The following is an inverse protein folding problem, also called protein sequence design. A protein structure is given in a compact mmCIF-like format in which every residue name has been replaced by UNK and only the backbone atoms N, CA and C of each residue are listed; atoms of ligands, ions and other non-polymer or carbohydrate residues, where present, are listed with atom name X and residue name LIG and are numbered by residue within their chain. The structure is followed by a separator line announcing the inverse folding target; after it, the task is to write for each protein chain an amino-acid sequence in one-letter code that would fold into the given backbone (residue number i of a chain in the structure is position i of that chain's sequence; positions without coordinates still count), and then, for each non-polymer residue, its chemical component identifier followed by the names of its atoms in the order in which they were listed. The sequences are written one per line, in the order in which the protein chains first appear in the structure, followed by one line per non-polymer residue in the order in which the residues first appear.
data_IF_452705965803
#
_entry.id   IF_452705965803
#
_cell.length_a   1.000
_cell.length_b   1.000
_cell.length_c   1.000
_cell.angle_alpha   90.00
_cell.angle_beta   90.00
_cell.angle_gamma   90.00
#
_symmetry.space_group_name_H-M   'P 1'
#
loop_
_entity.id
_entity.type
_entity.pdbx_description
1 polymer ?
#
# COMPACT_ATOMS: atom_id res chain seq x y z
N UNK A 1 9.33 -2.92 -35.69
CA UNK A 1 8.65 -1.62 -34.84
C UNK A 1 9.65 -1.49 -33.67
N UNK A 2 10.67 -0.05 -33.99
CA UNK A 2 11.19 0.27 -33.01
C UNK A 2 11.00 1.31 -32.31
N UNK A 3 12.05 1.34 -30.88
CA UNK A 3 11.51 1.79 -29.53
C UNK A 3 11.04 3.49 -30.14
N UNK A 4 11.38 3.98 -31.64
CA UNK A 4 11.64 5.25 -31.85
C UNK A 4 10.41 5.75 -32.59
N UNK A 5 9.96 4.29 -33.54
CA UNK A 5 8.46 4.37 -34.13
C UNK A 5 7.49 4.43 -33.29
N UNK A 6 7.48 3.68 -32.28
CA UNK A 6 7.11 3.47 -30.78
C UNK A 6 6.38 5.18 -30.03
N UNK A 7 7.65 5.53 -29.71
CA UNK A 7 8.00 7.37 -29.16
C UNK A 7 7.14 7.76 -30.84
N UNK A 8 7.28 7.93 -31.65
CA UNK A 8 6.77 9.04 -32.80
C UNK A 8 5.43 8.66 -32.63
N UNK A 9 4.97 7.68 -32.94
CA UNK A 9 3.78 7.69 -33.12
C UNK A 9 2.77 8.15 -31.64
N UNK A 10 3.31 7.87 -30.51
CA UNK A 10 2.24 8.01 -29.73
C UNK A 10 2.37 9.72 -29.19
N UNK A 11 3.75 10.33 -29.59
CA UNK A 11 3.72 12.10 -29.69
C UNK A 11 3.24 12.12 -31.05
N UNK A 12 2.52 11.65 -31.48
CA UNK A 12 1.48 12.03 -32.50
C UNK A 12 0.49 11.44 -32.32
N UNK A 13 -0.18 10.92 -31.81
CA UNK A 13 -1.34 10.11 -31.01
C UNK A 13 -1.50 11.83 -29.51
N UNK A 14 -0.86 11.65 -28.89
CA UNK A 14 -0.95 12.49 -27.53
C UNK A 14 -1.13 13.84 -28.24
N UNK A 15 -0.59 14.49 -29.56
CA UNK A 15 -0.58 15.67 -29.69
C UNK A 15 -1.67 15.68 -30.55
N UNK A 16 -2.19 14.95 -30.70
CA UNK A 16 -3.66 15.32 -31.63
C UNK A 16 -4.90 15.16 -30.95
N UNK A 17 -4.72 14.34 -29.36
CA UNK A 17 -5.95 13.58 -28.91
C UNK A 17 -6.39 12.76 -29.17
N UNK A 18 -5.93 11.61 -30.11
CA UNK A 18 -6.19 10.40 -30.39
C UNK A 18 -5.38 9.61 -30.02
N UNK A 19 -5.02 9.27 -29.38
CA UNK A 19 -3.98 8.16 -28.18
C UNK A 19 -5.44 7.46 -27.74
N UNK A 20 -5.45 5.84 -27.92
CA UNK A 20 -6.13 5.01 -27.06
C UNK A 20 -5.64 6.04 -25.11
N UNK A 21 -5.95 6.89 -25.42
CA UNK A 21 -6.22 6.84 -23.70
C UNK A 21 -6.70 5.87 -23.34
N UNK A 22 -5.80 4.95 -22.26
CA UNK A 22 -6.20 3.61 -21.32
C UNK A 22 -7.43 4.09 -20.46
N UNK A 23 -8.21 3.57 -21.10
CA UNK A 23 -10.02 4.25 -20.71
C UNK A 23 -9.77 4.08 -19.27
N UNK A 24 -9.58 4.92 -18.25
CA UNK A 24 -9.59 4.63 -16.46
C UNK A 24 -10.92 4.66 -16.11
N UNK A 25 -11.05 3.70 -15.49
CA UNK A 25 -12.38 3.82 -14.38
C UNK A 25 -12.36 5.01 -13.72
N UNK A 26 -12.92 5.46 -13.49
CA UNK A 26 -13.21 6.78 -12.19
C UNK A 26 -13.95 5.88 -10.97
N UNK A 27 -13.64 5.36 -10.10
CA UNK A 27 -13.87 4.68 -9.32
C UNK A 27 -14.28 5.72 -8.33
N UNK A 28 -15.47 5.76 -7.39
CA UNK A 28 -15.57 6.39 -6.06
C UNK A 28 -14.52 6.88 -5.50
N UNK A 29 -13.60 6.42 -5.15
CA UNK A 29 -12.23 6.57 -4.31
C UNK A 29 -11.60 8.08 -5.14
N UNK A 30 -11.84 7.79 -6.03
CA UNK A 30 -10.99 9.12 -6.44
C UNK A 30 -12.05 10.30 -6.56
N UNK A 31 -13.29 10.44 -6.12
CA UNK A 31 -14.22 11.63 -5.80
C UNK A 31 -14.02 12.09 -4.05
N UNK A 32 -14.12 10.77 -3.58
CA UNK A 32 -14.21 10.51 -2.19
C UNK A 32 -12.83 11.19 -1.21
N UNK A 33 -11.79 10.66 -1.89
CA UNK A 33 -9.94 10.90 -1.78
C UNK A 33 -9.73 12.38 -1.56
N UNK A 34 -10.44 13.14 -2.49
CA UNK A 34 -10.61 14.50 -2.94
C UNK A 34 -11.24 15.24 -2.29
N UNK A 35 -12.48 14.46 -1.41
CA UNK A 35 -13.53 15.28 -0.97
C UNK A 35 -13.10 16.11 -0.03
N UNK A 36 -11.96 16.08 0.71
CA UNK A 36 -11.57 16.70 2.03
C UNK A 36 -9.90 17.06 1.69
N UNK A 37 -9.85 18.07 2.11
CA UNK A 37 -8.16 18.74 1.75
C UNK A 37 -7.25 17.50 2.92
N UNK A 38 -6.76 16.57 2.51
CA UNK A 38 -5.75 15.88 3.48
C UNK A 38 -4.08 15.48 2.92
N UNK A 39 -3.88 17.06 3.62
CA UNK A 39 -2.48 17.38 3.44
C UNK A 39 -1.71 16.27 3.51
N UNK A 40 -1.63 15.50 4.66
CA UNK A 40 -0.28 15.05 4.38
C UNK A 40 -0.18 13.32 4.22
N UNK A 41 -0.23 12.39 3.81
CA UNK A 41 -0.02 10.67 4.73
C UNK A 41 -1.13 9.84 4.89
N UNK A 42 -2.52 10.30 5.03
CA UNK A 42 -3.34 10.14 5.53
C UNK A 42 -3.87 8.44 4.17
N UNK A 43 -3.86 7.29 4.77
CA UNK A 43 -4.50 6.64 3.57
C UNK A 43 -4.98 5.15 4.69
N UNK A 44 -5.76 4.58 3.96
CA UNK A 44 -6.33 3.14 4.15
C UNK A 44 -6.49 2.28 3.00
N UNK A 45 -5.57 0.95 3.22
CA UNK A 45 -4.94 -0.06 2.21
C UNK A 45 -6.60 -0.96 2.23
N UNK A 46 -7.35 -0.92 0.62
CA UNK A 46 -7.67 -2.32 0.71
C UNK A 46 -7.20 -3.05 -0.68
N UNK A 47 -7.78 -3.77 -0.47
CA UNK A 47 -7.46 -5.02 -2.16
C UNK A 47 -8.75 -5.32 -3.31
N UNK A 48 -8.18 -5.01 -4.33
CA UNK A 48 -9.33 -4.77 -5.65
C UNK A 48 -9.90 -6.10 -5.73
N UNK A 49 -9.29 -6.80 -5.34
CA UNK A 49 -9.91 -8.24 -5.42
C UNK A 49 -10.83 -8.73 -4.37
N UNK A 50 -11.33 -7.98 -3.35
CA UNK A 50 -12.64 -8.09 -2.94
C UNK A 50 -13.62 -8.16 -3.50
N UNK A 51 -14.44 -8.90 -3.77
CA UNK A 51 -15.95 -8.78 -3.76
C UNK A 51 -16.80 -9.00 -2.89
N UNK A 52 -17.75 -8.07 -2.12
CA UNK A 52 -18.59 -8.35 -1.27
C UNK A 52 -20.01 -8.18 -2.03
N UNK A 53 -20.21 -8.68 -2.58
CA UNK A 53 -21.46 -8.70 -3.88
C UNK A 53 -22.02 -9.88 -2.70
N UNK A 54 -23.17 -9.18 -2.60
CA UNK A 54 -24.55 -10.33 -1.97
C UNK A 54 -24.62 -10.04 -0.54
N UNK A 55 -24.01 -8.82 -0.10
CA UNK A 55 -23.42 -8.95 1.35
C UNK A 55 -23.46 -7.38 2.04
N UNK A 56 -24.63 -6.84 2.68
CA UNK A 56 -25.34 -5.65 2.86
C UNK A 56 -23.99 -4.80 4.12
N UNK A 57 -23.57 -5.30 5.11
CA UNK A 57 -22.93 -4.91 6.15
C UNK A 57 -22.41 -6.08 6.64
N UNK A 58 -20.81 -6.04 7.31
CA UNK A 58 -19.93 -6.78 8.43
C UNK A 58 -19.24 -5.95 8.61
N UNK A 59 -18.41 -6.59 9.45
CA UNK A 59 -16.75 -6.15 9.85
C UNK A 59 -15.57 -5.98 9.49
N UNK A 60 -14.72 -5.36 9.62
CA UNK A 60 -13.73 -5.54 9.24
C UNK A 60 -12.59 -5.12 10.12
N UNK A 61 -11.65 -5.88 9.97
CA UNK A 61 -9.99 -6.08 10.39
C UNK A 61 -8.80 -5.06 10.28
N UNK A 62 -8.66 -3.87 11.16
CA UNK A 62 -8.04 -2.43 10.31
C UNK A 62 -7.07 -2.46 11.72
N UNK A 63 -5.54 -2.91 10.93
CA UNK A 63 -5.00 -2.60 11.46
C UNK A 63 -3.68 -1.11 11.50
N UNK A 64 -4.00 -0.48 12.20
CA UNK A 64 -3.63 1.30 11.73
C UNK A 64 -3.07 2.14 12.97
N UNK A 65 -2.47 2.88 12.82
CA UNK A 65 -1.57 3.85 13.35
C UNK A 65 -2.09 5.18 13.17
N UNK A 66 -2.80 5.63 13.80
CA UNK A 66 -3.03 7.68 13.89
C UNK A 66 -2.11 8.19 14.96
N UNK A 67 -1.85 9.25 14.67
CA UNK A 67 -0.69 10.41 14.97
C UNK A 67 -1.54 11.66 14.72
N UNK A 68 -0.67 13.05 15.68
CA UNK A 68 -0.78 14.13 15.74
C UNK A 68 0.68 14.55 15.14
N UNK A 69 0.77 14.81 13.78
CA UNK A 69 2.02 15.63 13.24
C UNK A 69 1.84 17.04 12.85
N UNK A 70 2.62 18.16 13.20
CA UNK A 70 2.56 19.34 13.37
C UNK A 70 0.95 19.97 13.34
N UNK A 71 0.42 19.14 14.72
CA UNK A 71 -1.32 19.77 14.55
C UNK A 71 -2.23 18.70 13.95
N UNK A 72 -1.56 18.43 12.57
CA UNK A 72 -3.10 17.86 11.65
C UNK A 72 -3.02 16.24 11.99
N UNK A 73 -3.97 15.26 11.77
CA UNK A 73 -4.24 13.98 11.91
C UNK A 73 -3.25 13.12 11.04
N UNK A 74 -2.53 12.38 11.07
CA UNK A 74 -1.93 11.61 10.42
C UNK A 74 -2.36 9.78 11.04
N UNK A 75 -3.53 9.37 9.69
CA UNK A 75 -3.69 7.84 9.87
C UNK A 75 -3.64 7.07 8.71
N UNK A 76 -2.67 5.92 9.38
CA UNK A 76 -2.07 5.14 8.30
C UNK A 76 -2.73 4.09 8.52
N UNK A 77 -3.43 3.01 7.88
CA UNK A 77 -3.93 1.75 7.69
C UNK A 77 -4.07 0.66 7.09
N UNK A 78 -4.36 -0.29 7.16
CA UNK A 78 -4.52 -1.83 5.99
C UNK A 78 -5.83 -2.05 6.81
N UNK A 79 -6.93 -3.03 6.04
CA UNK A 79 -7.62 -3.50 6.53
C UNK A 79 -6.77 -4.73 5.87
N UNK A 80 -6.76 -5.80 7.10
CA UNK A 80 -6.23 -6.99 7.47
C UNK A 80 -7.21 -8.18 6.45
N UNK A 81 -8.64 -8.49 7.32
CA UNK A 81 -9.90 -9.23 7.06
C UNK A 81 -11.21 -8.69 6.83
N UNK A 82 -11.95 -9.17 6.25
CA UNK A 82 -13.34 -8.65 5.90
C UNK A 82 -14.27 -10.08 6.33
N UNK A 83 -15.74 -10.08 7.65
CA UNK A 83 -16.36 -10.16 7.67
C UNK A 83 -17.70 -10.24 7.29
N UNK A 84 -18.43 -10.78 6.65
CA UNK A 84 -20.57 -10.86 6.54
C UNK A 84 -20.38 -10.36 7.99
N UNK A 85 -21.56 -10.06 8.48
CA UNK A 85 -22.56 -9.91 10.12
C UNK A 85 -20.83 -9.13 10.73
N UNK A 86 -21.66 -10.11 11.94
CA UNK A 86 -20.97 -9.75 13.39
C UNK A 86 -19.79 -10.70 13.41
N UNK A 87 -19.02 -10.68 12.06
CA UNK A 87 -18.17 -12.01 12.31
C UNK A 87 -18.71 -13.52 11.72
N UNK A 88 -19.49 -13.83 11.35
CA UNK A 88 -20.29 -14.77 10.91
C UNK A 88 -19.34 -15.74 9.76
N UNK A 89 -19.26 -15.11 9.12
CA UNK A 89 -18.49 -15.66 8.11
C UNK A 89 -16.97 -15.06 7.55
N UNK A 90 -15.66 -15.22 7.22
CA UNK A 90 -14.36 -14.49 6.86
C UNK A 90 -14.89 -14.18 5.33
N UNK A 91 -15.03 -13.81 4.63
CA UNK A 91 -15.56 -12.92 3.07
C UNK A 91 -13.92 -13.04 2.32
N UNK A 92 -12.95 -12.35 3.59
CA UNK A 92 -11.64 -12.21 2.74
C UNK A 92 -10.63 -12.12 3.90
N UNK A 93 -9.15 -12.54 3.50
CA UNK A 93 -8.29 -12.41 4.21
C UNK A 93 -6.92 -11.67 3.63
N UNK A 94 -6.39 -10.48 4.20
CA UNK A 94 -5.43 -9.98 3.04
C UNK A 94 -4.21 -11.11 3.04
N UNK A 95 -3.74 -11.78 1.58
CA UNK A 95 -2.80 -12.52 1.44
C UNK A 95 -1.34 -12.00 0.65
N UNK A 96 -1.08 -10.23 -0.17
CA UNK A 96 -0.46 -9.81 -0.33
C UNK A 96 0.21 -8.70 0.91
N UNK A 97 1.43 -9.17 1.36
CA UNK A 97 1.50 -8.12 2.55
C UNK A 97 1.64 -6.72 2.36
N UNK A 98 1.45 -6.06 3.26
CA UNK A 98 0.94 -4.80 3.00
C UNK A 98 2.46 -4.23 4.17
N UNK A 99 3.10 -2.69 3.58
CA UNK A 99 4.15 -1.85 4.21
C UNK A 99 4.09 -1.93 5.93
N UNK A 100 4.86 -2.22 6.67
CA UNK A 100 4.91 -2.55 7.82
C UNK A 100 4.17 -0.77 8.52
N UNK A 101 3.18 -0.97 9.27
CA UNK A 101 2.62 0.12 10.26
C UNK A 101 3.41 0.19 11.41
N UNK A 102 4.70 0.72 11.96
CA UNK A 102 5.57 0.59 13.44
C UNK A 102 4.05 1.15 14.25
N UNK A 103 4.00 0.01 15.47
CA UNK A 103 3.58 0.32 17.03
C UNK A 103 1.70 0.58 16.17
N UNK A 104 1.24 -0.48 15.28
CA UNK A 104 -0.04 -0.55 14.94
C UNK A 104 -0.88 -0.93 15.84
N UNK A 105 -2.07 -0.74 16.20
CA UNK A 105 -3.40 -1.04 16.62
C UNK A 105 -4.22 -1.74 15.65
N UNK A 106 -5.27 -2.63 16.42
CA UNK A 106 -6.03 -3.56 15.85
C UNK A 106 -7.04 -2.67 16.34
N UNK A 107 -8.00 -2.44 15.19
CA UNK A 107 -9.28 -2.36 15.90
C UNK A 107 -10.56 -3.22 14.88
N UNK A 108 -11.93 -2.78 14.77
CA UNK A 108 -12.73 -4.10 14.35
C UNK A 108 -14.05 -2.70 14.00
N UNK A 109 -14.25 -2.31 12.46
CA UNK A 109 -14.69 -1.01 11.73
C UNK A 109 -15.51 -1.35 11.41
N UNK A 110 -16.46 -1.35 11.60
CA UNK A 110 -18.05 -1.76 10.80
C UNK A 110 -17.94 -1.02 9.25
N UNK A 111 -18.52 -1.90 8.26
CA UNK A 111 -18.90 -1.86 6.94
C UNK A 111 -20.09 -1.95 6.38
N UNK A 112 -20.54 -1.33 5.93
CA UNK A 112 -21.68 -1.60 5.06
C UNK A 112 -22.00 -0.86 3.44
N UNK A 113 -22.76 -1.63 2.65
CA UNK A 113 -23.36 -1.27 1.55
C UNK A 113 -24.29 -0.34 1.30
N UNK A 114 -24.13 0.57 0.17
CA UNK A 114 -24.48 1.80 -0.11
C UNK A 114 -24.47 1.94 -1.90
N UNK A 115 -24.47 0.92 -2.45
CA UNK A 115 -24.10 1.47 -3.98
C UNK A 115 -25.61 2.62 -4.38
N UNK A 116 -26.05 2.99 -3.58
CA UNK A 116 -26.94 4.90 -4.08
C UNK A 116 -26.32 6.11 -3.35
N UNK A 117 -24.90 5.47 -2.46
CA UNK A 117 -24.32 6.91 -2.23
C UNK A 117 -23.69 7.85 -3.34
N UNK A 118 -24.33 9.16 -3.25
CA UNK A 118 -23.83 10.27 -3.95
C UNK A 118 -23.08 10.84 -4.09
N UNK A 119 -22.04 11.06 -5.23
CA UNK A 119 -20.70 11.63 -5.19
C UNK A 119 -20.64 12.80 -3.90
N UNK A 120 -19.52 13.14 -3.35
CA UNK A 120 -19.34 13.67 -2.37
C UNK A 120 -19.28 15.48 -2.74
N UNK A 121 -20.32 16.36 -2.51
CA UNK A 121 -20.81 17.63 -3.01
C UNK A 121 -19.69 18.62 -1.92
N UNK A 122 -18.22 19.39 -1.82
CA UNK A 122 -17.45 19.94 -1.32
C UNK A 122 -18.50 21.11 -0.28
N UNK A 123 -19.88 21.85 -1.01
CA UNK A 123 -20.94 22.63 -0.60
C UNK A 123 -21.71 21.86 0.41
N UNK A 124 -21.78 20.39 0.62
CA UNK A 124 -22.98 19.41 1.43
C UNK A 124 -22.09 18.93 1.99
N UNK A 125 -20.66 18.70 2.29
CA UNK A 125 -19.82 17.23 2.54
C UNK A 125 -19.67 17.39 4.29
N UNK A 126 -19.82 18.41 5.17
CA UNK A 126 -20.38 18.31 6.60
C UNK A 126 -21.89 17.76 7.04
N UNK A 127 -22.66 17.90 5.94
CA UNK A 127 -23.94 17.30 6.23
C UNK A 127 -24.43 15.30 5.08
N UNK A 128 -23.56 14.93 4.71
CA UNK A 128 -23.10 13.98 4.34
C UNK A 128 -22.29 12.72 5.30
N UNK A 129 -21.05 13.63 5.53
CA UNK A 129 -20.44 12.46 6.03
C UNK A 129 -21.35 12.10 8.02
N UNK A 130 -21.87 12.27 8.52
CA UNK A 130 -22.76 11.65 10.09
C UNK A 130 -23.28 10.54 8.90
N UNK A 131 -23.68 10.64 7.50
CA UNK A 131 -24.30 9.04 7.23
C UNK A 131 -23.28 8.13 7.19
N UNK A 132 -22.13 8.71 7.06
CA UNK A 132 -21.00 6.86 6.83
C UNK A 132 -20.07 6.53 8.40
N UNK A 133 -20.70 7.52 9.48
CA UNK A 133 -20.41 6.99 10.54
C UNK A 133 -21.52 5.60 11.18
N UNK A 134 -20.71 4.70 10.58
CA UNK A 134 -21.49 3.69 11.46
C UNK A 134 -21.44 3.67 12.70
N UNK A 135 -22.43 3.33 14.03
CA UNK A 135 -22.12 2.43 15.25
C UNK A 135 -21.11 1.25 15.21
N UNK A 136 -19.69 1.43 15.97
CA UNK A 136 -18.39 0.68 16.22
C UNK A 136 -18.03 1.09 17.18
N UNK A 137 -16.57 0.06 17.18
CA UNK A 137 -15.72 0.12 17.76
C UNK A 137 -14.93 1.41 18.74
N UNK A 138 -14.58 1.69 19.15
CA UNK A 138 -13.78 2.99 19.76
C UNK A 138 -12.78 2.56 20.20
N UNK A 139 -11.57 3.46 19.55
CA UNK A 139 -10.26 3.20 20.14
C UNK A 139 -9.54 3.77 21.05
N UNK A 140 -8.98 4.11 22.15
CA UNK A 140 -8.75 5.22 22.80
C UNK A 140 -7.20 5.66 22.20
N UNK A 141 -6.87 7.01 22.45
CA UNK A 141 -5.96 7.67 21.62
C UNK A 141 -5.53 8.78 22.81
N UNK A 142 -4.71 9.34 22.65
CA UNK A 142 -3.72 10.65 23.34
C UNK A 142 -4.75 11.97 23.35
N UNK A 143 -5.44 12.07 22.68
CA UNK A 143 -5.88 13.10 21.32
C UNK A 143 -7.58 12.86 21.08
N UNK A 144 -8.12 11.45 22.00
CA UNK A 144 -9.79 11.62 21.82
C UNK A 144 -9.59 9.74 21.41
N UNK A 145 -11.14 9.17 21.28
CA UNK A 145 -11.83 8.00 21.23
C UNK A 145 -11.98 8.23 19.39
N UNK A 146 -11.05 7.63 18.77
CA UNK A 146 -11.24 7.34 17.49
C UNK A 146 -12.65 6.00 16.14
N UNK A 147 -13.25 6.36 15.62
CA UNK A 147 -13.77 5.36 15.20
C UNK A 147 -13.78 4.96 13.52
N UNK A 148 -13.59 4.18 12.76
CA UNK A 148 -13.25 3.83 11.79
C UNK A 148 -14.76 3.18 11.24
N UNK A 149 -15.06 3.45 10.20
CA UNK A 149 -16.55 3.36 9.48
C UNK A 149 -16.01 2.80 7.99
N UNK A 150 -16.84 1.96 7.15
CA UNK A 150 -16.54 1.77 5.64
C UNK A 150 -17.95 1.79 5.24
N UNK A 151 -17.24 2.46 4.00
CA UNK A 151 -18.91 2.20 3.24
C UNK A 151 -18.56 1.43 2.12
N UNK A 152 -19.17 1.07 1.22
CA UNK A 152 -18.73 -0.12 0.57
C UNK A 152 -19.72 0.54 -0.55
N UNK A 153 -19.58 0.15 -2.16
CA UNK A 153 -20.14 0.79 -3.24
C UNK A 153 -20.10 -0.13 -4.29
N UNK A 154 -20.85 -0.39 -5.11
CA UNK A 154 -20.15 -0.65 -6.42
C UNK A 154 -20.29 0.16 -7.28
N UNK A 155 -18.80 0.28 -7.88
CA UNK A 155 -18.25 1.20 -9.18
C UNK A 155 -17.88 0.16 -9.64
N UNK A 156 -16.70 1.15 -11.35
CA UNK A 156 -15.98 0.45 -12.29
C UNK A 156 -14.69 1.07 -11.48
N UNK A 157 -14.27 0.01 -11.21
CA UNK A 157 -12.63 -0.53 -10.65
C UNK A 157 -11.58 0.15 -11.90
N UNK A 158 -11.94 -0.47 -12.90
CA UNK A 158 -11.35 -0.17 -14.39
C UNK A 158 -12.37 -0.39 -15.91
N UNK A 159 -11.98 0.27 -16.53
CA UNK A 159 -12.87 0.41 -17.93
C UNK A 159 -13.53 -0.87 -18.13
N UNK A 160 -15.14 -0.86 -18.02
CA UNK A 160 -15.81 -2.01 -18.04
C UNK A 160 -15.31 -2.96 -17.10
N UNK A 161 -15.11 -2.87 -16.09
CA UNK A 161 -15.00 -4.01 -14.81
C UNK A 161 -14.90 -3.69 -13.53
N UNK A 162 -16.48 -4.05 -13.49
CA UNK A 162 -17.23 -3.24 -12.26
C UNK A 162 -16.50 -4.26 -10.91
N UNK A 163 -16.41 -3.73 -9.86
CA UNK A 163 -16.52 -4.54 -8.52
C UNK A 163 -16.63 -3.10 -7.09
N UNK A 164 -15.98 -3.86 -6.27
CA UNK A 164 -16.28 -2.98 -5.06
C UNK A 164 -15.55 -1.71 -4.57
N UNK A 165 -15.52 -0.59 -4.37
CA UNK A 165 -14.87 0.66 -4.17
C UNK A 165 -15.34 0.63 -2.27
N UNK A 166 -14.19 1.89 -1.84
CA UNK A 166 -14.24 1.77 -0.36
C UNK A 166 -14.32 3.10 0.04
N UNK A 167 -15.07 4.05 0.91
CA UNK A 167 -15.12 5.04 1.17
C UNK A 167 -14.66 4.91 2.55
N UNK A 168 -13.62 5.60 3.45
CA UNK A 168 -13.06 5.24 4.65
C UNK A 168 -13.71 7.20 5.01
N UNK A 169 -14.14 6.75 6.68
CA UNK A 169 -14.73 7.51 7.23
C UNK A 169 -13.97 7.57 8.63
N UNK A 170 -13.18 8.07 9.26
CA UNK A 170 -12.80 8.31 10.67
C UNK A 170 -13.25 9.34 11.19
N UNK A 171 -13.79 9.06 12.72
CA UNK A 171 -14.50 9.55 13.42
C UNK A 171 -13.39 10.28 14.53
N UNK A 172 -13.29 11.45 15.26
CA UNK A 172 -12.83 11.65 16.38
C UNK A 172 -13.76 12.29 17.03
N UNK A 173 -14.39 11.21 18.53
CA UNK A 173 -15.00 12.08 19.49
C UNK A 173 -13.87 12.80 20.55
N UNK A 174 -13.98 13.61 21.13
CA UNK A 174 -13.72 14.24 22.20
C UNK A 174 -14.73 15.33 22.99
N UNK A 175 -14.32 14.97 24.34
CA UNK A 175 -14.84 15.24 25.62
C UNK A 175 -15.92 14.57 26.46
N UNK A 176 -16.46 14.56 27.37
CA UNK A 176 -17.20 13.72 28.01
C UNK A 176 -18.57 13.01 27.01
N UNK A 177 -18.74 12.00 28.46
CA UNK A 177 -20.21 11.38 27.65
C UNK A 177 -21.01 12.47 27.65
N UNK A 178 -21.69 13.26 28.35
CA UNK A 178 -22.33 14.16 28.15
C UNK A 178 -22.46 15.28 27.02
N UNK A 179 -20.98 16.09 26.68
CA UNK A 179 -20.82 16.84 25.85
C UNK A 179 -19.64 16.39 25.04
N UNK A 180 -19.74 15.65 24.40
CA UNK A 180 -18.92 14.85 22.90
C UNK A 180 -19.39 15.88 21.76
N UNK A 181 -18.26 15.68 21.94
CA UNK A 181 -17.81 16.68 19.99
C UNK A 181 -17.16 16.03 19.10
N UNK A 182 -18.08 15.51 18.22
CA UNK A 182 -17.61 14.42 17.11
C UNK A 182 -16.68 15.63 15.82
N UNK A 183 -15.91 14.78 15.04
CA UNK A 183 -15.61 15.83 13.98
C UNK A 183 -15.23 14.52 13.20
N UNK A 184 -15.18 14.60 11.85
CA UNK A 184 -15.46 13.56 10.68
C UNK A 184 -14.05 13.75 9.86
N UNK A 185 -13.47 13.11 9.38
CA UNK A 185 -12.71 12.81 8.65
C UNK A 185 -12.55 11.76 7.30
N UNK A 186 -12.77 12.14 6.04
CA UNK A 186 -12.25 11.53 4.80
C UNK A 186 -11.04 10.68 5.08
N UNK A 187 -10.82 9.35 5.13
CA UNK A 187 -9.11 8.48 4.90
C UNK A 187 -9.57 8.37 3.52
N UNK A 188 -8.69 8.72 2.44
CA UNK A 188 -8.26 8.49 1.95
C UNK A 188 -7.97 6.67 1.19
N UNK A 189 -8.50 6.35 0.49
CA UNK A 189 -8.14 4.46 0.10
C UNK A 189 -7.65 4.48 -0.72
N UNK A 190 -6.89 3.43 -0.49
CA UNK A 190 -5.70 3.20 -2.05
C UNK A 190 -6.00 1.94 -2.22
N UNK A 191 -5.53 1.15 -3.36
CA UNK A 191 -5.59 -0.33 -3.87
C UNK A 191 -4.17 -0.76 -3.71
N UNK A 192 -4.00 -1.92 -3.05
CA UNK A 192 -3.03 -2.15 -2.83
C UNK A 192 -2.80 -4.10 -2.68
N UNK A 193 -3.21 -4.27 -3.19
CA UNK A 193 -3.43 -5.81 -3.93
C UNK A 193 -2.45 -6.58 -4.66
N UNK A 194 -2.22 -7.60 -5.36
CA UNK A 194 -1.22 -8.41 -5.80
C UNK A 194 -1.68 -7.95 -6.97
N UNK A 195 -2.90 -7.88 -7.45
CA UNK A 195 -3.18 -7.08 -8.58
C UNK A 195 -3.30 -5.61 -8.97
N UNK A 196 -2.97 -4.92 -7.84
CA UNK A 196 -2.94 -3.43 -7.76
C UNK A 196 -1.93 -2.87 -8.60
N UNK A 197 -0.77 -3.41 -7.87
CA UNK A 197 0.69 -2.62 -7.94
C UNK A 197 1.32 -3.31 -8.88
N UNK A 198 0.60 -5.22 -9.01
CA UNK A 198 1.38 -5.72 -10.24
C UNK A 198 0.72 -5.44 -11.89
N UNK A 199 -0.41 -4.91 -12.18
CA UNK A 199 -0.91 -4.82 -13.46
C UNK A 199 -0.02 -3.38 -14.38
N UNK A 200 0.26 -2.66 -13.51
CA UNK A 200 1.14 -1.30 -14.12
C UNK A 200 2.35 -1.63 -14.94
N UNK A 201 2.43 -3.12 -14.81
CA UNK A 201 3.64 -3.63 -15.89
C UNK A 201 3.45 -5.04 -16.27
N UNK A 202 2.31 -5.15 -17.17
CA UNK A 202 2.37 -6.61 -17.87
C UNK A 202 3.88 -7.43 -18.01
N UNK A 203 4.47 -6.88 -18.75
CA UNK A 203 5.79 -7.87 -18.99
C UNK A 203 6.86 -7.98 -17.64
N UNK A 204 6.76 -7.60 -16.52
CA UNK A 204 7.47 -8.48 -15.20
C UNK A 204 6.44 -9.35 -14.60
N UNK A 205 5.31 -9.69 -15.31
CA UNK A 205 4.84 -11.24 -14.22
C UNK A 205 5.47 -12.43 -14.39
N UNK A 206 6.50 -12.84 -15.73
CA UNK A 206 7.57 -13.36 -15.39
C UNK A 206 8.57 -13.61 -14.24
N UNK A 207 8.70 -12.70 -14.09
CA UNK A 207 9.96 -12.23 -12.52
C UNK A 207 9.27 -12.49 -11.64
N UNK A 208 8.00 -12.54 -11.15
CA UNK A 208 7.07 -12.70 -9.80
C UNK A 208 7.64 -13.82 -9.75
N UNK A 209 7.50 -15.17 -10.43
CA UNK A 209 7.79 -16.54 -9.47
C UNK A 209 9.21 -16.55 -9.83
N UNK A 210 10.00 -15.86 -10.12
CA UNK A 210 11.24 -16.01 -10.10
C UNK A 210 12.52 -15.96 -8.87
N UNK A 211 13.42 -17.30 -8.89
CA UNK A 211 14.31 -17.12 -7.67
C UNK A 211 16.00 -16.32 -8.15
N UNK A 212 15.92 -15.18 -7.60
CA UNK A 212 17.34 -14.97 -8.31
C UNK A 212 18.35 -15.04 -7.05
N UNK A 213 19.67 -15.04 -7.72
CA UNK A 213 20.18 -14.99 -6.30
C UNK A 213 21.44 -13.83 -7.03
N UNK A 214 22.40 -12.80 -6.17
CA UNK A 214 22.87 -12.03 -6.86
C UNK A 214 23.95 -12.10 -5.77
N UNK A 215 25.29 -12.27 -6.61
CA UNK A 215 27.04 -12.60 -6.09
C UNK A 215 27.41 -11.21 -6.38
N UNK A 216 27.77 -10.64 -5.15
CA UNK A 216 28.16 -9.58 -5.07
C UNK A 216 27.52 -8.26 -5.24
N UNK A 217 27.36 -7.04 -4.35
CA UNK A 217 26.41 -6.11 -3.93
C UNK A 217 27.67 -4.78 -4.17
N UNK A 218 28.43 -4.75 -4.93
CA UNK A 218 29.01 -3.79 -5.06
C UNK A 218 28.51 -2.78 -6.18
N UNK A 219 29.17 -2.23 -7.14
CA UNK A 219 28.34 -0.65 -7.90
C UNK A 219 27.05 -1.14 -9.27
N UNK A 220 27.78 -2.63 -9.08
CA UNK A 220 26.69 -3.43 -10.00
C UNK A 220 25.84 -4.00 -9.67
N UNK A 221 25.70 -4.71 -8.83
CA UNK A 221 24.57 -5.90 -7.62
C UNK A 221 23.79 -4.86 -7.01
N UNK A 222 24.39 -3.82 -6.25
CA UNK A 222 23.21 -3.31 -5.49
C UNK A 222 22.69 -2.10 -6.40
N UNK A 223 22.35 -1.71 -7.39
CA UNK A 223 21.22 -1.06 -7.66
C UNK A 223 20.48 -2.25 -8.60
N UNK A 224 21.15 -3.20 -9.28
CA UNK A 224 20.51 -4.31 -9.99
C UNK A 224 19.18 -4.90 -8.69
N UNK A 225 19.96 -5.22 -7.32
CA UNK A 225 18.95 -5.90 -6.65
C UNK A 225 17.71 -4.86 -6.23
N UNK A 226 18.13 -3.00 -6.46
CA UNK A 226 16.88 -2.41 -6.20
C UNK A 226 15.86 -2.82 -7.19
N UNK A 227 16.68 -2.47 -8.35
CA UNK A 227 15.82 -2.83 -9.70
C UNK A 227 15.12 -4.11 -9.92
N UNK A 228 15.55 -5.38 -9.33
CA UNK A 228 14.92 -6.42 -9.48
C UNK A 228 13.53 -6.40 -8.44
N UNK A 229 13.67 -5.88 -7.29
CA UNK A 229 12.62 -5.95 -6.12
C UNK A 229 11.76 -4.61 -6.83
N UNK A 230 12.04 -3.53 -7.41
CA UNK A 230 11.27 -2.89 -7.75
C UNK A 230 10.35 -3.25 -9.17
N UNK A 231 10.94 -4.76 -9.84
CA UNK A 231 9.80 -4.70 -11.03
C UNK A 231 9.22 -6.18 -10.47
N UNK A 232 9.89 -6.66 -9.39
CA UNK A 232 8.84 -7.64 -8.27
C UNK A 232 8.70 -9.06 -8.46
N UNK A 233 10.57 -8.86 -8.64
CA UNK A 233 10.67 -10.68 -7.70
C UNK A 233 10.63 -10.86 -7.05
N UNK A 234 9.85 -11.78 -6.69
CA UNK A 234 9.47 -12.16 -5.04
C UNK A 234 10.48 -12.79 -3.89
N UNK A 235 11.79 -13.21 -4.86
CA UNK A 235 12.78 -14.45 -4.15
C UNK A 235 14.17 -13.69 -4.55
N UNK A 236 14.11 -12.88 -3.59
CA UNK A 236 16.15 -12.64 -4.21
C UNK A 236 17.18 -13.06 -2.87
N UNK A 237 18.19 -13.73 -3.24
CA UNK A 237 18.95 -14.35 -2.54
C UNK A 237 20.33 -13.43 -2.56
N UNK A 238 20.51 -12.68 -1.93
CA UNK A 238 22.04 -11.01 -1.94
C UNK A 238 22.85 -12.13 -1.20
N UNK A 239 24.37 -12.11 -1.48
CA UNK A 239 25.49 -12.75 -1.33
C UNK A 239 26.54 -11.46 -1.33
N UNK A 240 27.24 -11.07 0.04
CA UNK A 240 28.03 -10.50 0.11
C UNK A 240 29.31 -10.18 1.34
N UNK A 241 30.06 -10.04 1.13
CA UNK A 241 30.88 -10.06 2.72
C UNK A 241 31.28 -8.93 3.21
N UNK A 242 31.15 -7.63 2.08
CA UNK A 242 31.50 -6.38 2.42
C UNK A 242 30.73 -5.83 3.38
N UNK A 243 31.34 -4.68 4.10
CA UNK A 243 30.88 -3.75 4.51
C UNK A 243 30.71 -2.25 3.69
N UNK A 244 29.55 -1.53 3.91
CA UNK A 244 29.72 0.02 3.27
C UNK A 244 30.54 0.88 4.05
N UNK A 245 31.17 1.45 2.85
CA UNK A 245 32.19 2.26 3.27
C UNK A 245 31.75 3.94 3.31
N UNK A 246 31.84 4.96 3.37
CA UNK A 246 31.91 6.34 3.10
C UNK A 246 32.07 6.29 1.60
N UNK A 247 32.82 6.34 1.14
CA UNK A 247 33.57 6.03 -0.05
C UNK A 247 32.91 5.23 -1.19
N UNK A 248 32.25 4.01 -1.32
CA UNK A 248 31.03 3.51 -1.96
C UNK A 248 29.92 4.17 -2.67
N UNK A 249 29.53 5.19 -1.34
CA UNK A 249 28.04 6.16 -1.94
C UNK A 249 28.10 6.56 -3.03
N UNK A 250 29.22 6.61 -3.76
CA UNK A 250 29.05 7.67 -5.21
C UNK A 250 28.56 6.77 -6.09
N UNK A 251 28.86 4.91 -5.78
CA UNK A 251 28.18 4.26 -6.82
C UNK A 251 27.60 2.94 -6.55
N UNK A 252 27.15 3.25 -4.96
CA UNK A 252 26.28 2.34 -4.26
C UNK A 252 25.15 2.44 -4.43
N UNK A 253 24.19 1.45 -3.98
CA UNK A 253 22.56 1.90 -4.37
C UNK A 253 21.71 2.65 -2.81
N UNK A 254 22.30 2.31 -2.25
CA UNK A 254 22.10 3.34 -0.75
C UNK A 254 22.95 4.39 -0.11
N UNK A 255 22.13 5.01 0.38
CA UNK A 255 23.62 6.61 1.05
C UNK A 255 23.61 6.42 2.19
N UNK A 256 23.99 7.53 2.68
CA UNK A 256 24.75 7.60 4.47
C UNK A 256 23.85 6.70 5.18
N UNK A 257 23.54 6.69 5.35
CA UNK A 257 22.17 5.70 6.25
C UNK A 257 22.15 4.29 6.13
N UNK A 258 23.36 3.92 5.38
CA UNK A 258 23.92 2.66 5.05
C UNK A 258 25.19 2.39 5.42
N UNK A 259 25.48 3.44 6.06
CA UNK A 259 27.36 3.58 6.50
C UNK A 259 27.90 2.93 7.87
N UNK A 260 28.76 1.86 7.81
CA UNK A 260 29.25 0.51 8.64
C UNK A 260 28.21 -0.08 8.91
N UNK A 261 27.43 -0.64 8.03
CA UNK A 261 26.46 -1.69 8.21
C UNK A 261 27.12 -2.62 6.67
N UNK A 262 26.58 -3.91 6.80
CA UNK A 262 26.96 -4.79 5.73
C UNK A 262 26.23 -4.66 4.87
N UNK A 263 26.88 -4.88 3.53
CA UNK A 263 25.98 -4.76 2.25
C UNK A 263 25.04 -5.35 1.96
N UNK A 264 25.06 -6.61 2.42
CA UNK A 264 23.75 -7.51 2.45
C UNK A 264 22.34 -6.49 3.68
N UNK A 265 23.08 -7.13 4.86
CA UNK A 265 21.69 -6.76 6.22
C UNK A 265 21.16 -5.07 5.15
N UNK A 266 22.19 -3.73 4.97
CA UNK A 266 21.50 -2.82 4.66
C UNK A 266 20.43 -2.76 3.34
N UNK A 267 20.37 -3.37 2.56
CA UNK A 267 20.36 -3.88 0.82
C UNK A 267 18.40 -4.30 1.60
N UNK A 268 18.92 -6.14 2.41
CA UNK A 268 17.94 -6.50 2.64
C UNK A 268 16.76 -5.64 3.26
N UNK A 269 17.41 -4.69 4.50
CA UNK A 269 16.13 -3.93 5.25
C UNK A 269 15.55 -2.88 4.21
N UNK A 270 16.63 -2.36 3.72
CA UNK A 270 15.79 -1.43 2.37
C UNK A 270 14.73 -2.21 1.27
N UNK A 271 15.15 -3.19 0.84
CA UNK A 271 14.43 -3.59 0.04
C UNK A 271 12.89 -4.57 0.72
N UNK A 272 12.87 -4.84 2.34
CA UNK A 272 11.52 -5.09 2.69
C UNK A 272 10.96 -3.97 3.22
N UNK A 273 11.44 -3.41 3.13
CA UNK A 273 11.14 -1.71 3.89
C UNK A 273 9.72 -1.26 2.83
N UNK A 274 10.83 -1.26 1.72
CA UNK A 274 9.94 -0.58 0.16
C UNK A 274 9.25 -1.12 -0.61
N UNK A 275 9.55 -2.46 -0.43
CA UNK A 275 9.21 -3.14 -1.69
C UNK A 275 8.84 -4.63 -0.97
N UNK A 276 8.41 -4.56 -0.18
CA UNK A 276 7.36 -5.49 0.75
C UNK A 276 7.22 -7.08 0.12
N UNK A 277 6.66 -6.93 -1.24
CA UNK A 277 6.87 -8.37 -2.01
C UNK A 277 7.78 -9.09 -2.00
N UNK A 278 9.30 -8.74 -1.87
CA UNK A 278 10.34 -9.07 -2.27
C UNK A 278 10.68 -9.99 -0.98
N UNK A 279 11.05 -11.18 -0.83
CA UNK A 279 11.31 -11.62 0.09
C UNK A 279 13.20 -12.11 0.06
N UNK A 280 13.78 -11.14 0.78
CA UNK A 280 15.37 -11.30 0.80
C UNK A 280 15.72 -12.60 1.29
N UNK A 281 16.84 -12.91 1.20
CA UNK A 281 17.48 -13.72 1.94
C UNK A 281 18.91 -13.56 1.52
N UNK A 282 19.53 -13.22 3.10
CA UNK A 282 21.12 -12.50 2.76
C UNK A 282 22.39 -13.85 3.39
N UNK A 283 23.54 -13.76 2.66
CA UNK A 283 24.52 -14.48 3.00
C UNK A 283 25.83 -13.59 3.36
N UNK A 284 26.46 -13.81 4.20
CA UNK A 284 27.99 -13.17 5.00
C UNK A 284 28.69 -13.96 3.74
N UNK A 285 29.18 -13.79 2.87
CA UNK A 285 30.04 -15.13 2.34
C UNK A 285 31.01 -14.53 1.29
N UNK A 286 32.40 -14.95 1.61
CA UNK A 286 33.00 -15.00 0.43
C UNK A 286 33.48 -16.10 -0.29
N UNK A 287 32.98 -15.31 -1.54
CA UNK A 287 32.83 -16.63 -2.71
C UNK A 287 34.83 -16.65 -3.52
N UNK A 288 35.07 -18.21 -3.14
CA UNK A 288 36.30 -18.57 -3.69
C UNK A 288 37.80 -19.15 -2.78
N UNK A 289 37.21 -19.34 -1.39
CA UNK A 289 38.07 -19.71 -0.82
C UNK A 289 37.22 -21.48 -0.64
N UNK A 290 37.34 -22.28 -1.29
CA UNK A 290 37.80 -23.83 -0.96
C UNK A 290 37.81 -24.34 0.34
N UNK A 291 36.77 -24.64 1.30
CA UNK A 291 37.27 -25.45 2.44
C UNK A 291 38.47 -26.32 1.94
N UNK A 292 39.70 -26.13 2.12
CA UNK A 292 40.84 -27.25 1.72
C UNK A 292 40.88 -28.27 3.10
N UNK A 293 40.02 -29.07 3.48
CA UNK A 293 40.16 -30.23 3.54
C UNK A 293 41.61 -30.31 4.22
N UNK A 294 41.99 -30.41 5.24
CA UNK A 294 43.52 -30.41 5.67
C UNK A 294 43.56 -31.71 6.04
N UNK A 295 43.88 -32.57 4.92
CA UNK A 295 44.58 -34.51 5.14
C UNK A 295 45.48 -33.93 5.68
N UNK A 296 46.29 -34.45 6.62
CA UNK A 296 47.79 -34.12 7.33
C UNK A 296 47.36 -34.28 8.71
#
# INVERSE_FOLDING_TARGET
MTLADLLHSNLEKALKGTGDEDPQGEPMEVWWNDAQRNETGNFLLVDSTWDLTGFEKGVAEVAFRCERINEELCFRGVIEKIWAGSREEVLYERTFQAPPIPGALRTIATWRRNDTLPLPNQGQLAGQLPGLDYKGRHEQTSFGSLRVSLTVKRTELRHEAPGDGFVCLLTLSRGSKNKRREQHFVIPVFRAGEEDLGYRVPATKVLRRSHIALIGLGALGSPLALELARNGVEHLRILDHDIVEPGNTVRWALGASAWGKRKTTALEQFIQAEYPRTTVTSSDVFIGVGSGRRRG
#
